data_IF_262610617140
#
_entry.id   IF_262610617140
#
_cell.length_a   1.000
_cell.length_b   1.000
_cell.length_c   1.000
_cell.angle_alpha   90.00
_cell.angle_beta   90.00
_cell.angle_gamma   90.00
#
_symmetry.space_group_name_H-M   'P 1'
#
loop_
_entity.id
_entity.type
_entity.pdbx_description
1 polymer ?
#
# COMPACT_ATOMS: atom_id res chain seq x y z
N UNK A 1 -7.11 -2.64 -31.48
CA UNK A 1 -6.66 -3.04 -29.90
C UNK A 1 -6.03 -4.26 -30.12
N UNK A 2 -5.91 -5.21 -31.11
CA UNK A 2 -5.46 -6.71 -31.13
C UNK A 2 -4.11 -6.87 -31.47
N UNK A 3 -3.57 -5.26 -32.27
CA UNK A 3 -2.34 -5.45 -32.72
C UNK A 3 -1.23 -5.10 -31.73
N UNK A 4 -1.98 -3.77 -30.84
CA UNK A 4 -1.22 -3.09 -29.99
C UNK A 4 -0.78 -3.98 -28.45
N UNK A 5 -1.80 -4.76 -28.36
CA UNK A 5 -1.50 -5.98 -27.72
C UNK A 5 -0.50 -7.19 -27.53
N UNK A 6 -0.67 -7.15 -28.56
CA UNK A 6 0.45 -8.29 -29.25
C UNK A 6 2.07 -7.74 -28.92
N UNK A 7 2.47 -6.88 -29.19
CA UNK A 7 3.56 -5.80 -29.05
C UNK A 7 3.96 -5.28 -27.49
N UNK A 8 3.39 -5.32 -26.83
CA UNK A 8 3.21 -4.77 -25.37
C UNK A 8 4.10 -6.21 -24.48
N UNK A 9 5.08 -5.45 -23.59
CA UNK A 9 5.80 -6.47 -22.58
C UNK A 9 4.50 -6.67 -21.73
N UNK A 10 5.08 -7.36 -20.75
CA UNK A 10 4.27 -8.03 -19.45
C UNK A 10 3.93 -6.44 -18.40
N UNK A 11 5.08 -5.99 -18.38
CA UNK A 11 5.07 -4.97 -17.69
C UNK A 11 4.31 -3.66 -17.95
N UNK A 12 4.49 -3.11 -19.49
CA UNK A 12 3.53 -2.38 -19.81
C UNK A 12 2.18 -2.70 -20.33
N UNK A 13 2.16 -4.05 -20.02
CA UNK A 13 0.61 -4.56 -19.93
C UNK A 13 -0.28 -3.47 -18.23
N UNK A 14 0.48 -3.97 -17.49
CA UNK A 14 0.16 -3.91 -16.01
C UNK A 14 0.15 -2.64 -15.95
N UNK A 15 1.10 -1.26 -16.44
CA UNK A 15 1.01 0.05 -16.07
C UNK A 15 -0.04 0.52 -17.17
N UNK A 16 -0.22 0.47 -18.40
CA UNK A 16 -1.58 0.49 -18.94
C UNK A 16 -3.03 0.12 -18.67
N UNK A 17 -2.69 -1.24 -17.92
CA UNK A 17 -4.04 -1.23 -17.13
C UNK A 17 -3.92 -0.46 -15.88
N UNK A 18 -3.53 -0.10 -15.16
CA UNK A 18 -3.42 0.48 -14.11
C UNK A 18 -3.85 1.68 -14.25
N UNK A 19 -3.59 2.41 -15.72
CA UNK A 19 -3.82 3.99 -16.23
C UNK A 19 -5.52 3.91 -16.72
N UNK A 20 -5.84 2.44 -17.59
CA UNK A 20 -7.22 2.70 -17.51
C UNK A 20 -8.18 2.37 -16.43
N UNK A 21 -7.44 1.65 -15.69
CA UNK A 21 -8.59 1.76 -14.21
C UNK A 21 -8.96 3.49 -13.61
N UNK A 22 -7.89 3.66 -13.51
CA UNK A 22 -7.58 5.23 -13.15
C UNK A 22 -8.68 6.23 -13.59
N UNK A 23 -8.47 6.28 -14.83
CA UNK A 23 -9.15 7.12 -16.09
C UNK A 23 -10.66 6.74 -16.35
N UNK A 24 -10.45 5.36 -16.23
CA UNK A 24 -12.09 4.68 -15.82
C UNK A 24 -12.95 5.75 -14.62
N UNK A 25 -12.31 5.05 -13.34
CA UNK A 25 -12.57 5.35 -12.54
C UNK A 25 -12.53 6.89 -12.09
N UNK A 26 -11.85 7.42 -11.98
CA UNK A 26 -11.99 9.25 -12.73
C UNK A 26 -13.20 10.14 -13.51
N UNK A 27 -13.92 8.97 -14.54
CA UNK A 27 -14.70 9.81 -15.07
C UNK A 27 -15.67 9.04 -14.66
N UNK A 28 -15.75 8.00 -13.55
CA UNK A 28 -17.10 7.74 -13.45
C UNK A 28 -17.67 8.65 -11.83
N UNK A 29 -16.45 8.63 -11.34
CA UNK A 29 -16.51 9.86 -9.94
C UNK A 29 -16.33 11.58 -10.21
N UNK A 30 -16.11 12.05 -11.95
CA UNK A 30 -16.79 13.51 -12.03
C UNK A 30 -18.56 13.45 -12.31
N UNK A 31 -19.54 12.08 -12.51
CA UNK A 31 -20.22 11.80 -12.97
C UNK A 31 -21.28 12.74 -11.56
N UNK A 32 -22.46 13.45 -12.08
CA UNK A 32 -22.95 14.19 -10.75
C UNK A 32 -23.68 13.35 -10.12
N UNK A 33 -24.33 12.49 -10.17
CA UNK A 33 -24.24 11.24 -9.84
C UNK A 33 -23.27 10.64 -8.33
N UNK A 34 -22.68 11.08 -8.73
CA UNK A 34 -21.31 10.21 -7.68
C UNK A 34 -21.47 11.93 -6.79
N UNK A 35 -21.35 12.81 -6.84
CA UNK A 35 -21.94 14.28 -5.37
C UNK A 35 -22.77 13.95 -5.10
N UNK A 36 -22.52 14.11 -3.61
CA UNK A 36 -24.11 14.83 -2.78
C UNK A 36 -24.49 15.91 -3.26
N UNK A 37 -23.67 16.75 -3.70
CA UNK A 37 -24.32 17.93 -3.60
C UNK A 37 -25.36 17.91 -5.28
N UNK A 38 -24.88 17.12 -6.43
CA UNK A 38 -25.52 16.45 -7.57
C UNK A 38 -24.74 17.61 -8.53
N UNK A 39 -23.61 17.86 -8.17
CA UNK A 39 -22.29 19.07 -8.67
C UNK A 39 -21.31 17.74 -9.87
N UNK A 40 -21.59 18.60 -10.71
CA UNK A 40 -19.78 17.95 -11.46
C UNK A 40 -18.91 17.83 -10.38
N UNK A 41 -18.28 17.26 -9.98
CA UNK A 41 -16.60 16.95 -9.41
C UNK A 41 -15.65 17.36 -10.60
N UNK A 42 -14.84 18.35 -10.64
CA UNK A 42 -13.71 18.72 -10.82
C UNK A 42 -12.60 17.39 -11.21
N UNK A 43 -12.16 17.61 -12.87
CA UNK A 43 -11.46 16.16 -13.44
C UNK A 43 -10.08 15.86 -12.24
N UNK A 44 -9.90 16.92 -11.56
CA UNK A 44 -8.63 17.13 -10.88
C UNK A 44 -8.70 16.01 -9.76
N UNK A 45 -9.75 16.82 -9.08
CA UNK A 45 -10.19 15.80 -7.43
C UNK A 45 -10.52 14.85 -8.22
N UNK A 46 -11.59 14.15 -9.39
CA UNK A 46 -11.90 12.79 -9.38
C UNK A 46 -10.66 12.18 -9.81
N UNK A 47 -9.39 12.70 -10.36
CA UNK A 47 -8.33 11.80 -10.75
C UNK A 47 -7.73 11.61 -9.43
N UNK A 48 -7.59 12.59 -8.97
CA UNK A 48 -6.72 12.12 -7.38
C UNK A 48 -7.40 10.87 -6.84
N UNK A 49 -8.65 11.46 -6.56
CA UNK A 49 -9.44 10.23 -5.37
C UNK A 49 -9.34 9.19 -6.44
N UNK A 50 -9.56 8.91 -7.83
CA UNK A 50 -9.55 7.61 -8.21
C UNK A 50 -8.10 6.98 -8.37
N UNK A 51 -6.79 7.94 -8.63
CA UNK A 51 -5.49 6.98 -8.08
C UNK A 51 -5.26 6.66 -7.04
N UNK A 52 -5.83 7.38 -5.82
CA UNK A 52 -5.49 7.55 -4.66
C UNK A 52 -6.33 5.80 -4.36
N UNK A 53 -7.45 5.59 -4.56
CA UNK A 53 -8.22 4.43 -4.50
C UNK A 53 -7.70 3.41 -5.49
N UNK A 54 -7.79 3.18 -6.37
CA UNK A 54 -7.17 2.64 -7.49
C UNK A 54 -5.54 1.98 -7.00
N UNK A 55 -4.65 2.82 -6.17
CA UNK A 55 -3.42 2.51 -5.89
C UNK A 55 -3.31 2.55 -4.60
N UNK A 56 -4.46 1.93 -3.74
CA UNK A 56 -4.52 1.58 -2.22
C UNK A 56 -3.94 2.51 -1.48
N UNK A 57 -3.88 4.15 -1.57
CA UNK A 57 -3.16 4.87 -0.99
C UNK A 57 -4.13 5.46 -0.17
N UNK A 58 -5.13 6.26 0.20
CA UNK A 58 -6.02 7.13 0.90
C UNK A 58 -5.49 8.37 1.68
N UNK A 59 -4.23 9.08 0.53
CA UNK A 59 -4.90 10.40 0.38
C UNK A 59 -5.80 10.78 -0.27
N UNK A 60 -6.49 12.11 0.49
CA UNK A 60 -7.96 12.45 -0.04
C UNK A 60 -7.86 14.33 -0.09
N UNK A 61 -8.22 14.51 -0.67
CA UNK A 61 -8.27 16.11 -1.05
C UNK A 61 -10.26 16.56 -0.88
N UNK A 62 -10.62 15.66 -0.87
CA UNK A 62 -12.32 15.36 -0.68
C UNK A 62 -12.11 14.71 0.39
N UNK A 63 -13.34 14.84 1.01
CA UNK A 63 -13.74 14.42 2.38
C UNK A 63 -14.93 12.90 1.90
N UNK A 64 -14.48 11.79 1.74
CA UNK A 64 -15.16 10.71 1.41
C UNK A 64 -16.38 10.27 1.91
N UNK A 65 -16.94 10.81 3.30
CA UNK A 65 -18.38 11.06 3.38
C UNK A 65 -19.00 12.30 3.31
N UNK A 66 -18.51 13.36 3.10
CA UNK A 66 -19.32 14.83 3.04
C UNK A 66 -19.05 14.83 1.77
N UNK A 67 -18.48 14.70 0.81
CA UNK A 67 -18.24 15.10 -0.80
C UNK A 67 -19.11 14.19 -1.75
N UNK A 68 -18.90 12.80 -1.27
CA UNK A 68 -19.39 11.20 -2.20
C UNK A 68 -20.71 10.91 -1.81
N UNK A 69 -21.58 10.76 -2.68
CA UNK A 69 -22.77 10.39 -2.39
C UNK A 69 -22.64 8.66 -2.48
N UNK A 70 -23.82 8.04 -2.33
CA UNK A 70 -23.34 6.14 -1.70
C UNK A 70 -22.94 5.49 -3.06
N UNK A 71 -23.82 6.24 -4.57
CA UNK A 71 -22.81 5.84 -5.74
C UNK A 71 -21.09 6.16 -6.01
N UNK A 72 -21.20 6.94 -5.75
CA UNK A 72 -19.65 7.90 -5.69
C UNK A 72 -18.15 6.59 -4.47
N UNK A 73 -18.53 6.46 -3.25
CA UNK A 73 -18.53 5.55 -2.30
C UNK A 73 -18.40 4.34 -2.86
N UNK A 74 -19.38 3.70 -3.63
CA UNK A 74 -19.50 2.39 -4.06
C UNK A 74 -18.47 2.35 -5.01
N UNK A 75 -17.95 2.93 -6.12
CA UNK A 75 -17.06 3.31 -7.31
C UNK A 75 -15.67 3.22 -6.25
N UNK A 76 -15.48 4.43 -5.49
CA UNK A 76 -14.34 4.12 -4.59
C UNK A 76 -13.74 2.65 -3.93
N UNK A 77 -14.97 1.98 -3.49
CA UNK A 77 -14.76 1.04 -2.86
C UNK A 77 -14.16 -0.16 -3.96
N UNK A 78 -15.06 -0.06 -5.61
CA UNK A 78 -14.92 -1.29 -6.40
C UNK A 78 -13.50 -1.11 -6.68
N UNK A 79 -13.08 0.38 -6.59
CA UNK A 79 -11.37 0.49 -6.81
C UNK A 79 -10.60 0.49 -6.24
N UNK A 80 -10.54 0.47 -5.14
CA UNK A 80 -10.31 -0.16 -4.04
C UNK A 80 -9.69 -1.46 -3.89
N UNK A 81 -10.84 -2.01 -3.97
CA UNK A 81 -10.86 -3.31 -3.96
C UNK A 81 -9.80 -4.46 -5.28
N UNK A 82 -10.34 -3.81 -6.65
CA UNK A 82 -9.33 -3.88 -7.85
C UNK A 82 -8.24 -3.69 -7.77
N UNK A 83 -7.91 -2.09 -6.90
CA UNK A 83 -6.11 -2.10 -6.61
C UNK A 83 -5.47 -2.84 -5.65
N UNK A 84 -6.10 -3.34 -4.56
CA UNK A 84 -5.77 -3.96 -3.45
C UNK A 84 -5.27 -5.41 -4.38
N UNK A 85 -6.57 -6.20 -4.57
CA UNK A 85 -6.12 -7.61 -4.99
C UNK A 85 -5.04 -7.44 -6.25
N UNK A 86 -4.57 -6.28 -6.89
CA UNK A 86 -4.34 -6.53 -8.19
C UNK A 86 -5.55 -6.36 -9.23
N UNK A 87 -5.63 -5.41 -10.68
CA UNK A 87 -6.55 -6.08 -11.55
C UNK A 87 -5.90 -6.93 -12.25
N UNK A 88 -5.18 -7.72 -12.16
CA UNK A 88 -5.00 -8.71 -12.83
C UNK A 88 -5.72 -10.00 -12.07
N UNK A 89 -5.79 -9.75 -10.81
CA UNK A 89 -6.32 -10.92 -9.93
C UNK A 89 -7.71 -11.05 -10.77
N UNK A 90 -8.85 -9.65 -10.68
CA UNK A 90 -10.05 -9.43 -11.28
C UNK A 90 -9.75 -10.12 -12.53
N UNK A 91 -8.89 -9.86 -13.37
CA UNK A 91 -9.19 -10.45 -14.63
C UNK A 91 -8.97 -11.77 -14.83
N UNK A 92 -8.11 -12.47 -13.78
CA UNK A 92 -8.40 -13.97 -14.05
C UNK A 92 -9.88 -14.44 -12.96
N UNK A 93 -9.95 -13.48 -11.70
CA UNK A 93 -11.41 -13.83 -11.59
C UNK A 93 -12.55 -14.09 -12.49
N UNK A 94 -12.90 -12.82 -13.15
CA UNK A 94 -13.51 -12.78 -14.55
C UNK A 94 -13.50 -13.99 -15.59
N UNK A 95 -12.17 -14.21 -15.99
CA UNK A 95 -12.01 -15.39 -17.19
C UNK A 95 -12.21 -16.71 -16.14
N UNK A 96 -12.75 -17.07 -14.72
CA UNK A 96 -12.78 -18.05 -14.12
C UNK A 96 -14.17 -17.99 -14.41
N UNK A 97 -15.23 -17.01 -13.55
CA UNK A 97 -16.22 -16.60 -13.78
C UNK A 97 -17.33 -17.34 -15.19
N UNK A 98 -16.43 -16.49 -16.15
CA UNK A 98 -16.85 -16.80 -17.42
C UNK A 98 -16.35 -18.58 -18.09
N UNK A 99 -15.68 -19.16 -16.95
CA UNK A 99 -14.97 -20.81 -17.63
C UNK A 99 -14.05 -20.38 -18.89
N UNK A 100 -13.75 -20.00 -18.93
CA UNK A 100 -12.46 -19.00 -20.06
C UNK A 100 -10.89 -19.78 -19.73
N UNK A 101 -10.73 -20.77 -20.74
CA UNK A 101 -9.04 -21.31 -20.39
C UNK A 101 -8.29 -20.03 -20.36
N UNK A 102 -7.30 -20.09 -18.96
CA UNK A 102 -6.40 -18.89 -19.00
C UNK A 102 -5.09 -19.53 -19.68
N UNK A 103 -4.15 -18.85 -20.58
CA UNK A 103 -3.48 -18.92 -21.67
C UNK A 103 -2.08 -18.08 -20.72
N UNK A 104 -1.26 -19.02 -21.36
CA UNK A 104 0.18 -18.88 -20.66
C UNK A 104 0.79 -16.79 -20.75
N UNK A 105 0.39 -16.48 -21.65
CA UNK A 105 0.14 -14.78 -21.85
C UNK A 105 0.16 -14.52 -20.53
N UNK A 106 -1.34 -14.54 -19.98
CA UNK A 106 -2.28 -14.22 -18.61
C UNK A 106 -1.90 -14.66 -17.61
N UNK A 107 -0.78 -15.69 -17.71
CA UNK A 107 -0.14 -16.31 -16.33
C UNK A 107 0.83 -15.77 -16.20
N UNK A 108 1.52 -15.30 -17.16
CA UNK A 108 3.23 -14.60 -17.13
C UNK A 108 2.79 -12.74 -16.46
N UNK A 109 1.60 -12.57 -16.93
CA UNK A 109 1.32 -11.27 -16.56
C UNK A 109 1.44 -11.11 -15.10
N UNK A 110 0.47 -12.37 -14.42
CA UNK A 110 -0.40 -12.36 -13.33
C UNK A 110 0.93 -12.77 -12.61
N UNK A 111 1.95 -13.55 -12.67
CA UNK A 111 2.81 -13.91 -12.28
C UNK A 111 3.44 -12.55 -11.48
N UNK A 112 3.93 -11.70 -12.63
CA UNK A 112 4.55 -10.07 -12.55
C UNK A 112 3.59 -9.33 -11.75
N UNK A 113 2.47 -9.71 -11.60
CA UNK A 113 1.65 -8.50 -10.64
C UNK A 113 1.58 -9.19 -9.49
N UNK A 114 1.79 -10.72 -8.85
CA UNK A 114 1.96 -10.76 -7.80
C UNK A 114 3.76 -11.18 -7.62
N UNK A 115 4.33 -11.07 -8.32
CA UNK A 115 5.62 -11.23 -8.13
C UNK A 115 5.89 -12.57 -7.72
N UNK A 116 5.18 -13.45 -8.23
CA UNK A 116 5.17 -15.04 -8.05
C UNK A 116 6.59 -15.23 -8.47
N UNK A 117 7.12 -16.14 -8.03
CA UNK A 117 8.24 -16.86 -8.40
C UNK A 117 7.90 -17.75 -9.61
N UNK A 118 7.35 -18.68 -9.55
CA UNK A 118 6.68 -19.98 -10.44
C UNK A 118 5.40 -19.26 -11.46
N UNK A 119 5.47 -19.80 -12.30
CA UNK A 119 3.92 -19.54 -13.29
C UNK A 119 3.28 -21.14 -12.64
N UNK A 120 3.84 -22.11 -12.26
CA UNK A 120 2.78 -23.04 -12.26
C UNK A 120 2.31 -22.81 -10.99
N UNK A 121 1.02 -23.58 -11.02
CA UNK A 121 -0.09 -23.04 -9.97
C UNK A 121 -0.76 -21.82 -9.45
N UNK A 122 -0.23 -20.78 -10.45
CA UNK A 122 -0.54 -19.30 -10.36
C UNK A 122 -2.05 -19.51 -9.83
N UNK A 123 -2.68 -19.97 -11.13
CA UNK A 123 -4.40 -20.09 -11.30
C UNK A 123 -4.88 -20.70 -9.79
N UNK A 124 -4.11 -21.65 -9.37
CA UNK A 124 -4.63 -21.88 -8.03
C UNK A 124 -4.80 -21.38 -7.22
N UNK A 125 -3.63 -20.72 -6.80
CA UNK A 125 -2.85 -19.58 -5.91
C UNK A 125 -4.18 -18.43 -5.91
N UNK A 126 -4.73 -17.67 -7.31
CA UNK A 126 -5.32 -17.06 -7.30
C UNK A 126 -6.56 -17.10 -6.46
N UNK A 127 -6.96 -18.32 -6.93
CA UNK A 127 -8.50 -18.36 -6.42
C UNK A 127 -8.53 -18.28 -4.99
N UNK A 128 -7.15 -18.87 -4.09
CA UNK A 128 -7.13 -18.79 -2.81
C UNK A 128 -7.36 -17.40 -2.28
N UNK A 129 -6.30 -17.04 -2.99
CA UNK A 129 -6.30 -15.43 -2.69
C UNK A 129 -7.55 -14.41 -2.85
N UNK A 130 -8.33 -15.22 -3.38
CA UNK A 130 -10.20 -14.61 -3.96
C UNK A 130 -10.96 -15.02 -2.76
N UNK A 131 -10.63 -16.20 -2.10
CA UNK A 131 -11.27 -17.02 -0.80
C UNK A 131 -10.85 -16.18 0.26
N UNK A 132 -9.69 -16.47 0.35
CA UNK A 132 -9.17 -15.39 1.37
C UNK A 132 -10.16 -14.06 1.94
N UNK A 133 -9.49 -13.55 1.11
CA UNK A 133 -9.60 -11.60 0.78
C UNK A 133 -11.34 -12.05 1.05
N UNK A 134 -12.07 -12.46 0.23
CA UNK A 134 -13.40 -12.44 0.87
C UNK A 134 -14.03 -12.88 2.25
N UNK A 135 -13.36 -13.62 2.63
CA UNK A 135 -13.38 -14.15 3.91
C UNK A 135 -13.05 -13.71 4.95
N UNK A 136 -11.48 -13.03 4.76
CA UNK A 136 -11.57 -11.84 6.11
C UNK A 136 -12.20 -10.58 5.79
N UNK A 137 -12.16 -10.26 5.23
CA UNK A 137 -13.20 -9.30 5.07
C UNK A 137 -14.44 -9.12 5.46
N UNK A 138 -15.38 -10.40 5.01
CA UNK A 138 -16.55 -10.93 5.70
C UNK A 138 -16.61 -10.67 6.95
N UNK A 139 -15.70 -11.34 7.69
CA UNK A 139 -15.22 -11.48 9.19
C UNK A 139 -14.94 -9.99 9.82
N UNK A 140 -14.25 -8.79 9.12
CA UNK A 140 -14.13 -7.47 9.74
C UNK A 140 -15.05 -7.40 9.38
N UNK A 141 -15.79 -7.69 8.70
CA UNK A 141 -17.47 -6.61 8.45
C UNK A 141 -18.31 -6.56 9.22
N UNK A 142 -18.49 -7.98 9.73
CA UNK A 142 -19.33 -8.60 10.82
C UNK A 142 -19.36 -7.77 11.57
N UNK A 143 -17.62 -7.75 12.42
CA UNK A 143 -17.18 -7.44 13.45
C UNK A 143 -17.32 -6.16 13.67
N UNK A 144 -16.64 -5.13 12.52
CA UNK A 144 -17.08 -3.43 12.46
C UNK A 144 -18.54 -3.16 12.98
N UNK A 145 -19.79 -4.10 11.81
CA UNK A 145 -21.09 -4.02 12.12
C UNK A 145 -21.31 -4.03 13.38
N UNK A 146 -20.83 -5.08 14.68
CA UNK A 146 -21.46 -4.97 15.99
C UNK A 146 -21.34 -3.41 16.56
N UNK A 147 -20.21 -2.96 16.01
CA UNK A 147 -19.92 -1.89 16.90
C UNK A 147 -20.70 -0.37 16.06
N UNK A 148 -20.82 -0.42 14.95
CA UNK A 148 -21.25 0.78 14.15
C UNK A 148 -22.85 0.56 13.85
N UNK A 149 -23.36 -0.45 14.03
CA UNK A 149 -25.03 -0.59 13.96
C UNK A 149 -25.53 0.10 15.19
N UNK A 150 -25.19 -0.19 16.22
CA UNK A 150 -25.69 0.51 17.69
C UNK A 150 -25.88 2.26 17.55
N UNK A 151 -24.88 2.32 16.86
CA UNK A 151 -24.40 3.87 16.61
C UNK A 151 -24.91 4.81 15.45
N UNK A 152 -24.97 4.07 13.99
CA UNK A 152 -25.28 4.63 13.13
C UNK A 152 -26.31 4.24 12.74
N UNK A 153 -26.99 3.09 12.89
CA UNK A 153 -28.40 2.91 12.43
C UNK A 153 -28.12 1.16 11.59
N UNK A 154 -29.03 0.38 11.42
CA UNK A 154 -28.80 -0.95 11.03
C UNK A 154 -28.52 -0.54 8.97
N UNK A 155 -28.64 0.22 8.67
CA UNK A 155 -28.56 0.57 7.14
C UNK A 155 -26.84 1.14 6.94
N UNK A 156 -26.98 2.33 7.65
CA UNK A 156 -25.38 3.01 7.68
C UNK A 156 -24.87 1.92 8.56
N UNK A 157 -24.73 1.51 9.53
CA UNK A 157 -23.79 0.77 10.17
C UNK A 157 -23.11 -0.51 9.15
N UNK A 158 -24.51 -1.61 8.92
CA UNK A 158 -23.63 -2.42 7.91
C UNK A 158 -22.57 -1.82 6.60
N UNK A 159 -23.19 -0.88 5.51
CA UNK A 159 -22.00 0.07 4.76
C UNK A 159 -20.79 0.06 5.18
N UNK A 160 -20.50 0.97 6.58
CA UNK A 160 -19.76 1.39 7.49
C UNK A 160 -18.80 0.24 7.92
N UNK A 161 -19.20 -1.02 8.02
CA UNK A 161 -18.78 -2.03 8.20
C UNK A 161 -17.87 -2.73 7.26
N UNK A 162 -18.59 -3.04 6.25
CA UNK A 162 -18.09 -3.21 4.63
C UNK A 162 -17.26 -1.99 4.27
N UNK A 163 -17.16 -1.07 4.25
CA UNK A 163 -16.73 0.02 3.69
C UNK A 163 -15.17 -0.53 4.31
N UNK A 164 -15.40 -0.07 5.63
CA UNK A 164 -13.99 0.15 6.19
C UNK A 164 -13.25 -1.63 6.53
N UNK A 165 -13.95 -2.76 6.56
CA UNK A 165 -13.47 -3.93 6.44
C UNK A 165 -12.39 -4.05 5.17
N UNK A 166 -13.32 -3.61 3.80
CA UNK A 166 -12.44 -4.08 2.40
C UNK A 166 -11.39 -2.66 2.77
N UNK A 167 -11.40 -1.61 3.08
CA UNK A 167 -10.80 -0.30 2.76
C UNK A 167 -9.11 -1.08 3.62
N UNK A 168 -9.61 -1.16 5.34
CA UNK A 168 -8.82 -1.88 5.80
C UNK A 168 -7.73 -3.13 5.33
N UNK A 169 -8.68 -4.32 4.64
CA UNK A 169 -7.70 -5.14 4.38
C UNK A 169 -6.87 -4.92 3.30
N UNK A 170 -7.45 -4.26 2.46
CA UNK A 170 -6.70 -3.69 0.86
C UNK A 170 -5.92 -2.47 1.67
N UNK A 171 -5.65 -2.18 2.74
CA UNK A 171 -4.50 -1.02 3.23
C UNK A 171 -5.23 -0.20 2.30
N UNK A 172 -6.20 0.51 2.37
CA UNK A 172 -6.76 1.33 1.58
C UNK A 172 -6.78 2.75 2.11
N UNK A 173 -6.86 2.91 3.63
CA UNK A 173 -7.21 4.20 4.61
C UNK A 173 -8.01 5.45 3.99
N UNK A 174 -9.40 4.51 3.04
CA UNK A 174 -10.42 5.44 3.16
C UNK A 174 -11.42 4.88 3.80
N UNK A 175 -11.92 6.28 4.68
CA UNK A 175 -13.10 6.30 5.99
C UNK A 175 -14.35 6.51 5.44
N UNK A 176 -15.58 6.59 6.14
CA UNK A 176 -16.82 7.11 6.14
C UNK A 176 -17.22 7.94 7.30
N UNK A 177 -16.65 8.32 8.25
CA UNK A 177 -16.00 8.23 9.73
C UNK A 177 -16.57 10.74 9.68
N UNK A 178 -16.77 11.16 8.25
CA UNK A 178 -16.74 12.45 7.99
C UNK A 178 -18.09 13.08 8.10
N UNK A 179 -18.89 12.33 9.14
CA UNK A 179 -20.41 12.97 9.36
C UNK A 179 -19.86 14.07 11.02
N UNK A 180 -18.97 13.93 12.00
CA UNK A 180 -18.94 14.42 12.54
C UNK A 180 -17.52 15.65 12.53
N UNK A 181 -16.76 15.57 11.64
CA UNK A 181 -16.10 16.40 11.11
C UNK A 181 -15.27 15.87 9.88
N UNK A 182 -15.09 16.58 8.73
CA UNK A 182 -14.36 16.97 8.07
C UNK A 182 -12.86 15.90 8.08
N UNK A 183 -12.66 14.76 7.62
CA UNK A 183 -11.10 13.81 7.96
C UNK A 183 -10.36 13.36 8.82
N UNK A 184 -11.67 13.23 9.83
CA UNK A 184 -11.09 12.66 11.41
C UNK A 184 -10.94 11.14 11.21
N UNK A 185 -11.18 10.78 10.03
CA UNK A 185 -10.84 9.24 10.21
C UNK A 185 -11.52 8.45 11.56
N UNK A 186 -10.54 7.78 12.40
CA UNK A 186 -10.87 6.61 13.06
C UNK A 186 -10.94 7.67 14.88
N UNK A 187 -10.38 8.86 15.00
CA UNK A 187 -9.68 9.88 16.04
C UNK A 187 -10.98 9.40 16.87
N UNK A 188 -12.38 9.28 16.58
CA UNK A 188 -13.17 9.18 17.71
C UNK A 188 -13.19 8.08 18.71
N UNK A 189 -12.39 6.53 18.14
CA UNK A 189 -12.69 5.74 18.30
C UNK A 189 -10.48 5.29 19.21
N UNK A 190 -10.21 6.06 19.62
CA UNK A 190 -9.08 5.78 19.99
C UNK A 190 -9.19 5.34 20.94
N UNK A 191 -10.30 4.96 21.93
CA UNK A 191 -10.39 4.12 22.91
C UNK A 191 -10.64 2.57 23.04
N UNK A 192 -11.82 2.46 21.57
CA UNK A 192 -12.56 1.45 21.36
C UNK A 192 -11.58 0.54 20.74
N UNK A 193 -11.61 -0.96 22.08
CA UNK A 193 -10.41 -1.78 21.57
C UNK A 193 -11.13 -2.75 20.31
N UNK A 194 -11.98 -3.34 19.79
CA UNK A 194 -12.88 -3.73 19.08
C UNK A 194 -12.32 -3.44 17.69
N UNK A 195 -12.84 -1.73 17.34
CA UNK A 195 -12.64 -1.65 16.41
C UNK A 195 -10.88 -1.13 15.75
N UNK A 196 -10.21 -0.68 16.76
CA UNK A 196 -8.66 -0.75 16.17
C UNK A 196 -8.43 -2.17 16.46
N UNK A 197 -8.52 -2.93 17.24
CA UNK A 197 -7.86 -4.37 17.19
C UNK A 197 -8.60 -5.36 15.63
N UNK A 198 -9.47 -4.74 15.07
CA UNK A 198 -10.01 -5.70 13.95
C UNK A 198 -9.51 -4.77 12.97
N UNK A 199 -9.43 -3.76 12.71
CA UNK A 199 -8.44 -2.80 11.79
C UNK A 199 -7.37 -2.74 11.32
N UNK A 200 -6.18 -3.46 12.66
CA UNK A 200 -4.93 -3.88 12.60
C UNK A 200 -4.32 -4.56 12.12
N UNK A 201 -5.55 -6.16 12.89
CA UNK A 201 -5.76 -6.92 11.79
C UNK A 201 -5.57 -7.58 10.78
N UNK A 202 -7.09 -6.48 10.30
CA UNK A 202 -6.83 -6.60 8.53
C UNK A 202 -5.92 -5.99 7.82
N UNK A 203 -5.27 -4.85 8.63
CA UNK A 203 -4.13 -4.31 7.92
C UNK A 203 -2.96 -5.56 7.75
N UNK A 204 -2.79 -5.72 8.98
CA UNK A 204 -1.51 -6.83 9.07
C UNK A 204 -2.05 -8.11 8.43
N UNK A 205 -2.95 -8.71 8.10
CA UNK A 205 -2.94 -9.80 6.87
C UNK A 205 -3.41 -9.59 5.55
N UNK A 206 -3.91 -8.35 5.42
CA UNK A 206 -3.88 -7.86 4.20
C UNK A 206 -1.95 -7.35 3.82
N UNK A 207 -1.65 -7.09 4.61
CA UNK A 207 -0.16 -6.47 4.42
C UNK A 207 1.15 -7.53 4.43
N UNK A 208 0.89 -8.67 4.76
CA UNK A 208 2.03 -9.81 5.29
C UNK A 208 2.21 -10.51 3.61
N UNK A 209 1.28 -10.96 2.89
CA UNK A 209 1.12 -11.12 1.55
C UNK A 209 0.86 -12.71 1.61
N UNK A 210 0.40 -13.15 0.19
CA UNK A 210 -0.42 -14.18 -0.46
C UNK A 210 0.54 -14.83 -0.30
N UNK A 211 1.83 -14.79 -0.09
CA UNK A 211 2.81 -16.43 -0.09
C UNK A 211 2.35 -16.98 1.29
N UNK A 212 2.76 -16.09 2.35
CA UNK A 212 2.90 -16.13 3.82
C UNK A 212 1.34 -17.03 4.02
N UNK A 213 0.30 -16.60 3.65
CA UNK A 213 -0.75 -17.22 3.81
C UNK A 213 -0.88 -18.64 3.56
N UNK A 214 -0.62 -18.88 2.11
CA UNK A 214 -0.22 -20.18 1.75
C UNK A 214 0.62 -21.34 2.39
N UNK A 215 1.87 -20.67 2.66
CA UNK A 215 3.16 -21.43 3.91
C UNK A 215 1.92 -21.32 4.72
N UNK A 216 1.46 -20.69 5.90
CA UNK A 216 1.04 -21.02 7.11
C UNK A 216 -0.26 -21.77 6.82
N UNK A 217 -0.92 -22.05 6.13
CA UNK A 217 -2.53 -22.92 5.83
C UNK A 217 -1.78 -23.83 5.31
N UNK A 218 -0.43 -24.15 4.71
CA UNK A 218 0.07 -25.58 4.46
C UNK A 218 0.54 -26.27 5.75
N UNK A 219 2.06 -25.44 6.46
CA UNK A 219 2.59 -25.69 7.10
C UNK A 219 2.32 -25.88 8.41
N UNK A 220 0.80 -25.15 8.84
CA UNK A 220 0.43 -24.64 10.56
C UNK A 220 1.35 -23.98 10.97
N UNK A 221 1.45 -23.74 12.24
CA UNK A 221 2.37 -23.15 13.27
C UNK A 221 4.06 -23.87 13.14
N UNK A 222 4.55 -24.44 12.78
CA UNK A 222 5.88 -25.41 12.11
C UNK A 222 6.83 -24.06 12.00
N UNK A 223 6.94 -23.37 12.93
CA UNK A 223 8.68 -22.38 11.82
C UNK A 223 9.60 -23.03 11.57
N UNK A 224 9.95 -24.03 11.49
CA UNK A 224 11.16 -24.72 11.45
C UNK A 224 10.89 -25.35 9.65
N UNK A 225 9.39 -25.37 9.49
CA UNK A 225 9.36 -25.54 8.16
C UNK A 225 8.90 -24.86 7.19
N UNK A 226 8.95 -23.35 7.51
CA UNK A 226 8.15 -22.33 6.63
C UNK A 226 9.46 -21.65 5.84
N UNK A 227 9.09 -21.76 4.77
CA UNK A 227 10.61 -21.24 3.85
C UNK A 227 10.85 -19.26 4.07
N UNK A 228 11.92 -19.58 3.68
CA UNK A 228 12.89 -18.17 4.13
C UNK A 228 11.55 -16.93 4.23
N UNK A 229 11.58 -16.72 2.75
CA UNK A 229 10.23 -15.59 2.55
C UNK A 229 9.52 -15.63 3.92
N UNK A 230 9.03 -16.26 4.17
CA UNK A 230 7.42 -16.44 5.06
C UNK A 230 8.36 -16.22 7.09
N UNK A 231 9.55 -16.77 6.78
CA UNK A 231 10.23 -16.36 8.12
C UNK A 231 10.69 -14.54 8.04
N UNK A 232 11.47 -14.59 7.17
CA UNK A 232 11.50 -12.98 6.91
C UNK A 232 10.62 -12.22 7.21
N UNK A 233 9.60 -11.75 6.25
CA UNK A 233 8.26 -11.55 6.83
C UNK A 233 7.68 -11.43 7.96
N UNK A 234 7.42 -12.27 8.99
CA UNK A 234 6.64 -12.39 10.15
C UNK A 234 7.65 -11.90 10.93
N UNK A 235 9.11 -12.10 11.42
CA UNK A 235 9.88 -11.77 11.80
C UNK A 235 9.93 -10.39 11.88
N UNK A 236 10.45 -9.07 10.38
CA UNK A 236 10.57 -8.26 10.41
C UNK A 236 9.25 -7.30 10.47
N UNK A 237 7.74 -7.93 10.21
CA UNK A 237 6.93 -6.99 10.32
C UNK A 237 6.58 -7.18 12.00
N UNK A 238 6.91 -8.19 12.36
CA UNK A 238 6.65 -8.31 14.07
C UNK A 238 7.48 -7.44 14.55
N UNK A 239 9.27 -6.91 14.21
CA UNK A 239 9.43 -6.52 15.08
C UNK A 239 9.22 -4.62 14.16
N UNK A 240 8.86 -4.40 13.25
CA UNK A 240 8.81 -2.94 12.63
C UNK A 240 7.45 -2.89 13.78
N UNK A 241 6.10 -3.64 13.93
CA UNK A 241 5.19 -3.24 14.66
C UNK A 241 5.35 -2.50 16.17
N UNK A 242 6.46 -3.51 16.69
CA UNK A 242 6.59 -3.46 17.96
C UNK A 242 7.59 -1.83 18.05
N UNK A 243 8.60 -2.06 17.41
CA UNK A 243 9.43 -1.15 17.14
C UNK A 243 8.71 0.48 17.52
N UNK A 244 8.49 0.57 16.46
CA UNK A 244 7.40 1.85 16.09
C UNK A 244 6.40 1.83 17.07
N UNK A 245 5.98 1.12 17.60
CA UNK A 245 4.96 1.65 18.72
C UNK A 245 5.91 2.38 19.57
N UNK A 246 6.81 1.01 20.23
CA UNK A 246 7.23 1.93 21.65
C UNK A 246 7.83 3.52 20.79
N UNK A 247 8.73 3.65 19.83
CA UNK A 247 9.08 4.33 19.57
C UNK A 247 8.21 5.79 19.56
N UNK A 248 7.22 5.52 18.77
CA UNK A 248 6.02 6.33 18.53
C UNK A 248 5.93 6.87 20.08
N UNK A 249 5.22 6.03 21.08
CA UNK A 249 5.04 5.50 22.05
C UNK A 249 5.70 6.94 23.32
N UNK A 250 7.41 6.67 23.16
CA UNK A 250 8.47 7.35 23.86
C UNK A 250 8.00 8.69 23.35
N UNK A 251 7.84 9.02 22.00
CA UNK A 251 7.74 10.57 21.16
C UNK A 251 6.68 11.08 21.40
N UNK A 252 5.61 10.60 21.44
CA UNK A 252 4.50 11.24 21.66
C UNK A 252 3.74 11.11 22.87
N UNK A 253 4.54 10.72 24.37
CA UNK A 253 4.00 10.38 25.59
C UNK A 253 3.70 11.92 25.94
N UNK A 254 4.18 13.05 25.75
CA UNK A 254 3.88 14.71 26.30
C UNK A 254 3.36 15.22 25.22
N UNK A 255 2.73 14.84 24.05
CA UNK A 255 2.49 15.65 23.17
C UNK A 255 1.04 14.92 22.68
N UNK A 256 0.51 14.12 21.47
CA UNK A 256 -1.05 14.02 21.26
C UNK A 256 -0.98 12.66 22.24
N UNK A 257 -0.79 12.04 22.96
CA UNK A 257 -0.92 11.14 24.11
C UNK A 257 -1.01 11.97 25.42
N UNK A 258 -0.70 12.90 25.58
CA UNK A 258 -0.57 13.15 26.63
C UNK A 258 -2.04 13.37 27.33
N UNK A 259 -2.46 13.14 28.37
CA UNK A 259 -3.65 12.76 29.24
C UNK A 259 -4.42 11.88 28.66
N UNK A 260 -4.38 11.24 27.86
CA UNK A 260 -5.14 10.06 27.38
C UNK A 260 -4.36 8.74 28.53
N UNK A 261 -5.41 7.77 29.18
CA UNK A 261 -4.78 6.73 29.83
C UNK A 261 -4.25 5.33 29.50
N UNK A 262 -3.60 5.13 29.76
CA UNK A 262 -2.54 3.99 29.64
C UNK A 262 -2.68 3.17 28.68
N UNK A 263 -4.08 3.13 28.63
CA UNK A 263 -4.44 1.80 27.96
C UNK A 263 -4.76 2.23 26.33
N UNK A 264 -5.20 3.13 26.48
CA UNK A 264 -5.31 3.95 25.13
C UNK A 264 -4.44 4.94 24.58
N UNK A 265 -3.13 5.21 25.38
CA UNK A 265 -1.62 5.32 24.50
C UNK A 265 -1.17 4.23 24.21
N UNK A 266 -1.24 3.05 24.68
CA UNK A 266 -0.39 1.75 23.85
C UNK A 266 -1.54 1.41 22.74
N UNK A 267 -2.79 1.63 22.94
CA UNK A 267 -3.56 1.19 21.36
C UNK A 267 -3.39 2.13 20.32
N UNK A 268 -3.59 3.49 20.33
CA UNK A 268 -3.16 4.55 20.14
C UNK A 268 -1.41 4.33 19.22
N UNK A 269 -0.44 4.17 19.91
CA UNK A 269 0.81 3.87 19.55
C UNK A 269 0.79 2.57 18.58
N UNK A 270 0.19 1.35 19.12
CA UNK A 270 0.44 0.05 18.15
C UNK A 270 -0.27 0.28 16.86
N UNK A 271 -1.51 1.07 16.92
CA UNK A 271 -2.42 1.55 15.84
C UNK A 271 -1.86 2.73 14.77
N UNK A 272 -0.94 3.79 14.93
CA UNK A 272 -0.14 4.52 14.45
C UNK A 272 1.20 3.64 13.89
N UNK A 273 1.61 2.66 14.65
CA UNK A 273 2.66 1.66 13.98
C UNK A 273 2.67 0.69 12.82
N UNK A 274 1.05 0.60 12.97
CA UNK A 274 0.61 -0.86 11.79
C UNK A 274 0.31 0.36 10.89
N UNK A 275 -0.66 1.35 11.03
CA UNK A 275 -0.97 2.19 9.82
C UNK A 275 -0.19 2.92 9.23
N UNK A 276 1.25 3.32 9.48
CA UNK A 276 2.22 3.63 8.84
C UNK A 276 2.53 2.86 8.12
N UNK A 277 2.45 1.54 7.89
CA UNK A 277 2.89 0.64 6.80
C UNK A 277 1.87 -0.05 5.92
N UNK A 278 1.39 1.36 5.52
CA UNK A 278 0.55 1.55 4.11
C UNK A 278 -0.91 1.36 4.41
N UNK A 279 -1.43 1.58 5.33
CA UNK A 279 -2.55 1.68 5.44
C UNK A 279 -3.46 3.37 5.65
N UNK A 280 -2.89 3.93 6.02
CA UNK A 280 -3.69 5.56 5.86
C UNK A 280 -4.67 6.03 7.00
N UNK A 281 -5.07 4.66 7.98
CA UNK A 281 -6.04 5.13 9.06
C UNK A 281 -5.30 5.80 10.30
N UNK A 282 -6.61 7.21 10.86
CA UNK A 282 -5.67 7.65 11.91
C UNK A 282 -6.86 7.65 13.09
N UNK A 283 -5.93 7.31 14.72
CA UNK A 283 -6.74 7.36 15.55
C UNK A 283 -6.22 8.42 16.38
N UNK A 284 -5.24 9.23 15.85
CA UNK A 284 -4.34 10.30 16.58
C UNK A 284 -4.42 11.73 15.64
N UNK A 285 -4.41 13.22 16.26
CA UNK A 285 -3.91 14.03 15.18
C UNK A 285 -2.48 13.85 13.97
N UNK A 286 -2.49 13.63 13.23
CA UNK A 286 -1.38 13.46 12.22
C UNK A 286 -0.71 14.20 11.87
N UNK A 287 -1.14 15.71 12.21
CA UNK A 287 -0.66 17.32 11.90
C UNK A 287 -0.14 17.56 12.99
N UNK A 288 -0.36 17.17 14.05
CA UNK A 288 0.25 17.53 15.85
C UNK A 288 1.24 16.91 16.36
N UNK A 289 1.91 15.89 15.07
CA UNK A 289 3.07 14.74 15.48
C UNK A 289 4.26 15.96 15.51
N UNK A 290 5.23 15.75 16.88
CA UNK A 290 6.63 16.00 16.76
C UNK A 290 6.98 15.79 15.53
N UNK A 291 8.19 16.31 15.25
CA UNK A 291 9.63 16.49 14.14
C UNK A 291 9.65 15.27 14.09
N UNK A 292 10.21 14.29 15.86
CA UNK A 292 10.14 13.14 15.81
C UNK A 292 9.67 11.87 15.36
N UNK A 293 8.64 12.09 15.69
CA UNK A 293 6.99 11.31 15.37
C UNK A 293 7.52 11.15 13.72
N UNK A 294 7.04 12.31 13.19
CA UNK A 294 6.79 12.24 11.61
C UNK A 294 7.97 11.46 10.75
N UNK A 295 9.67 12.14 11.12
CA UNK A 295 10.25 11.08 10.53
C UNK A 295 10.45 9.54 10.75
N UNK A 296 10.15 8.88 12.02
CA UNK A 296 10.11 7.07 12.30
C UNK A 296 9.00 7.09 11.38
N UNK A 297 7.64 7.88 11.30
CA UNK A 297 6.77 7.46 10.48
C UNK A 297 6.80 7.60 9.24
N UNK A 298 7.81 8.35 8.93
CA UNK A 298 8.22 8.64 7.01
C UNK A 298 9.09 6.49 6.72
N UNK A 299 10.13 6.48 7.63
CA UNK A 299 11.11 5.73 7.71
C UNK A 299 10.01 4.25 7.42
N UNK A 300 8.77 4.08 8.61
CA UNK A 300 7.95 3.10 8.54
C UNK A 300 7.23 2.73 7.09
N UNK A 301 6.59 4.44 6.72
CA UNK A 301 5.86 4.39 5.81
C UNK A 301 6.96 3.78 4.17
N UNK A 302 8.18 4.26 4.26
CA UNK A 302 8.80 3.68 3.08
C UNK A 302 9.46 2.41 3.61
N UNK A 303 8.92 1.68 4.46
CA UNK A 303 9.66 0.06 4.69
C UNK A 303 7.60 -0.33 4.61
N UNK A 304 7.20 -0.41 3.30
CA UNK A 304 6.12 -0.69 2.83
C UNK A 304 5.84 -2.20 3.88
N UNK A 305 4.93 -2.90 2.74
CA UNK A 305 4.23 -4.40 3.38
C UNK A 305 5.30 -5.01 2.63
N UNK A 306 4.74 -6.41 2.49
CA UNK A 306 5.19 -7.67 2.16
C UNK A 306 5.28 -8.29 0.69
N UNK A 307 6.34 -8.94 0.13
CA UNK A 307 5.63 -9.02 -1.56
C UNK A 307 4.43 -9.53 -1.47
N UNK A 308 4.23 -9.29 -2.58
CA UNK A 308 2.67 -10.30 -2.77
C UNK A 308 1.46 -9.84 -1.74
N UNK A 309 1.23 -8.97 -1.66
CA UNK A 309 0.32 -8.10 -0.72
C UNK A 309 -0.55 -7.17 -1.10
N UNK A 310 -1.43 -6.53 -0.58
CA UNK A 310 -1.81 -5.37 -0.90
C UNK A 310 -1.29 -4.17 -0.42
N UNK A 311 -0.58 -4.25 0.12
CA UNK A 311 0.64 -3.26 0.77
C UNK A 311 1.41 -2.65 -0.56
N UNK A 312 1.88 -1.21 -0.91
CA UNK A 312 2.56 -0.82 -2.18
C UNK A 312 4.01 -0.36 -1.24
N UNK A 313 5.15 0.67 -1.44
CA UNK A 313 5.80 0.61 -1.65
C UNK A 313 6.98 -0.19 -1.53
N UNK A 314 8.31 0.49 -0.49
CA UNK A 314 9.48 -0.89 -0.95
C UNK A 314 9.21 -1.94 0.11
N UNK A 315 9.40 -3.15 -0.24
CA UNK A 315 9.18 -4.04 0.56
C UNK A 315 9.93 -4.56 1.81
N UNK A 316 9.26 -5.19 2.60
CA UNK A 316 9.87 -5.56 3.74
C UNK A 316 11.15 -6.56 3.19
N UNK A 317 11.02 -7.35 2.23
CA UNK A 317 12.21 -8.29 2.01
C UNK A 317 13.31 -7.44 1.62
N UNK A 318 13.21 -6.30 0.87
CA UNK A 318 14.08 -5.71 0.05
C UNK A 318 14.96 -4.97 0.88
N UNK A 319 14.29 -4.54 2.00
CA UNK A 319 15.08 -3.71 3.36
C UNK A 319 16.39 -4.67 3.97
N UNK A 320 15.46 -5.56 4.00
CA UNK A 320 16.06 -7.51 4.92
C UNK A 320 17.44 -7.44 3.90
N UNK A 321 16.97 -7.82 2.78
CA UNK A 321 18.30 -8.43 1.71
C UNK A 321 19.17 -7.29 2.21
N UNK A 322 19.00 -5.76 1.62
CA UNK A 322 19.84 -5.06 1.75
C UNK A 322 20.78 -5.01 3.14
N UNK A 323 19.89 -4.89 4.39
CA UNK A 323 20.72 -4.60 5.37
C UNK A 323 22.10 -5.89 5.83
N UNK A 324 20.91 -7.44 4.85
CA UNK A 324 21.81 -8.49 5.35
C UNK A 324 23.08 -8.00 4.39
N UNK A 325 23.38 -8.06 3.67
CA UNK A 325 24.19 -7.53 2.67
C UNK A 325 25.33 -6.51 2.89
N UNK A 326 24.94 -5.37 3.57
CA UNK A 326 25.43 -4.50 4.43
C UNK A 326 26.46 -5.48 5.73
N UNK A 327 25.86 -5.77 6.06
CA UNK A 327 26.26 -7.09 7.62
C UNK A 327 27.10 -7.99 6.82
N UNK A 328 27.12 -8.44 5.98
CA UNK A 328 27.82 -9.58 5.20
C UNK A 328 29.46 -8.77 4.52
N UNK A 329 28.99 -7.75 4.09
CA UNK A 329 30.50 -6.77 3.31
C UNK A 329 31.05 -6.71 4.68
N UNK A 330 30.71 -5.62 5.79
CA UNK A 330 30.84 -5.46 7.21
C UNK A 330 32.19 -6.62 7.78
N UNK A 331 31.25 -7.62 7.97
CA UNK A 331 31.71 -9.11 8.45
C UNK A 331 32.59 -10.17 7.55
N UNK A 332 32.81 -9.30 6.52
CA UNK A 332 33.60 -9.98 5.69
C UNK A 332 33.54 -11.46 5.25
N UNK A 333 31.95 -11.83 5.01
CA UNK A 333 31.44 -12.93 5.19
C UNK A 333 31.25 -13.06 3.83
N UNK A 334 31.56 -15.20 3.34
CA UNK A 334 31.63 -15.67 2.01
C UNK A 334 30.21 -15.55 1.59
N UNK A 335 29.35 -14.86 2.18
CA UNK A 335 28.12 -14.52 1.78
C UNK A 335 27.07 -13.87 2.67
N UNK A 336 26.14 -14.03 1.68
CA UNK A 336 24.75 -12.94 2.14
C UNK A 336 23.69 -14.26 3.06
N UNK A 337 23.29 -14.69 4.48
CA UNK A 337 23.31 -16.05 4.97
C UNK A 337 22.02 -15.33 5.94
N UNK A 338 20.62 -15.81 5.54
CA UNK A 338 19.62 -15.68 6.66
C UNK A 338 19.05 -16.68 7.18
N UNK A 339 18.90 -16.85 8.28
CA UNK A 339 18.31 -18.24 8.82
C UNK A 339 19.00 -19.70 7.65
N UNK A 340 20.04 -19.32 8.07
CA UNK A 340 20.77 -20.73 7.47
C UNK A 340 20.95 -21.31 5.95
N UNK A 341 20.30 -20.34 5.40
CA UNK A 341 20.29 -19.92 3.77
C UNK A 341 21.23 -19.09 3.00
N UNK A 342 21.56 -18.68 2.35
CA UNK A 342 22.27 -18.00 1.27
C UNK A 342 20.99 -17.45 0.20
N UNK A 343 21.19 -16.04 0.32
CA UNK A 343 20.66 -15.20 -0.74
C UNK A 343 21.56 -14.92 -1.95
N UNK A 344 20.33 -15.07 -2.68
CA UNK A 344 20.70 -15.04 -4.20
C UNK A 344 21.42 -13.52 -4.74
N UNK A 345 22.09 -13.16 -5.57
CA UNK A 345 23.19 -11.94 -5.68
C UNK A 345 22.05 -11.12 -6.63
N UNK A 346 21.31 -12.28 -8.10
CA UNK A 346 20.73 -11.19 -8.51
C UNK A 346 19.54 -10.73 -7.44
N UNK A 347 18.96 -11.07 -6.46
CA UNK A 347 18.00 -10.49 -5.44
C UNK A 347 18.60 -8.79 -4.95
N UNK A 348 20.00 -9.31 -4.89
CA UNK A 348 20.31 -7.58 -3.94
C UNK A 348 20.56 -7.34 -4.94
N UNK A 349 20.68 -7.05 -6.41
CA UNK A 349 20.69 -6.23 -7.52
C UNK A 349 19.58 -5.23 -7.61
N UNK A 350 18.53 -6.15 -7.76
CA UNK A 350 17.28 -5.64 -7.48
C UNK A 350 16.99 -4.72 -6.56
N UNK A 351 17.08 -5.65 -5.28
CA UNK A 351 17.07 -4.43 -4.05
C UNK A 351 17.59 -3.05 -3.94
N UNK A 352 18.89 -3.21 -4.66
CA UNK A 352 19.82 -1.89 -4.68
C UNK A 352 18.62 -1.13 -5.35
N UNK A 353 18.45 -1.39 -6.76
CA UNK A 353 17.75 -0.97 -7.61
C UNK A 353 16.46 -0.34 -7.63
N UNK A 354 15.94 -0.92 -6.86
CA UNK A 354 14.51 -0.34 -5.98
C UNK A 354 14.53 0.77 -5.43
N UNK A 355 15.82 0.24 -4.39
CA UNK A 355 16.12 1.25 -2.86
C UNK A 355 16.32 2.58 -3.77
N UNK A 356 17.51 2.73 -4.78
CA UNK A 356 17.57 3.96 -5.66
C UNK A 356 17.08 4.70 -6.31
N UNK A 357 16.13 3.81 -7.08
CA UNK A 357 14.91 4.40 -7.89
C UNK A 357 13.97 5.27 -6.53
N UNK A 358 13.37 4.62 -5.52
CA UNK A 358 12.39 5.09 -4.87
C UNK A 358 12.87 6.15 -3.80
N UNK A 359 14.24 6.21 -3.87
CA UNK A 359 14.83 7.38 -3.02
C UNK A 359 15.15 8.34 -3.90
N UNK A 360 15.44 8.21 -5.04
CA UNK A 360 15.05 9.18 -6.44
C UNK A 360 14.09 9.86 -6.67
N UNK A 361 13.20 9.34 -6.58
CA UNK A 361 11.63 9.59 -7.09
C UNK A 361 11.00 10.75 -5.56
N UNK A 362 11.05 10.08 -4.03
CA UNK A 362 11.12 10.86 -2.84
C UNK A 362 11.82 11.84 -3.20
N UNK A 363 12.96 12.45 -3.60
CA UNK A 363 14.00 13.58 -3.65
C UNK A 363 13.39 14.35 -4.27
N UNK A 364 12.88 13.94 -5.64
CA UNK A 364 12.66 14.58 -6.49
C UNK A 364 11.28 15.06 -6.43
N UNK A 365 10.73 14.45 -5.80
CA UNK A 365 9.18 15.04 -5.96
C UNK A 365 9.10 16.02 -4.38
N UNK A 366 9.81 15.13 -3.64
CA UNK A 366 10.02 16.94 -2.47
C UNK A 366 10.46 18.49 -2.67
N UNK A 367 11.52 17.95 -3.58
CA UNK A 367 12.25 19.26 -4.12
C UNK A 367 11.07 19.81 -5.10
N UNK A 368 10.40 19.36 -6.20
CA UNK A 368 9.16 19.83 -6.72
C UNK A 368 8.21 20.24 -6.22
N UNK A 369 7.86 19.79 -4.58
CA UNK A 369 6.54 20.46 -3.78
C UNK A 369 6.76 21.82 -3.44
N UNK A 370 8.26 21.49 -2.90
CA UNK A 370 8.47 23.03 -2.42
C UNK A 370 9.13 23.82 -3.09
N UNK A 371 9.43 23.72 -4.31
CA UNK A 371 9.56 24.56 -5.86
C UNK A 371 8.15 25.49 -5.35
N UNK A 372 7.05 24.53 -5.64
CA UNK A 372 5.83 24.63 -5.95
C UNK A 372 5.04 25.86 -4.77
N UNK A 373 5.31 25.74 -3.41
CA UNK A 373 4.81 26.09 -2.47
C UNK A 373 5.18 25.98 -1.14
N UNK A 374 5.32 26.92 -0.59
CA UNK A 374 6.03 27.08 1.04
C UNK A 374 5.33 26.78 1.97
N UNK A 375 5.08 25.39 1.94
CA UNK A 375 4.99 24.28 3.11
C UNK A 375 6.63 23.89 3.93
N UNK A 376 6.13 23.37 5.22
CA UNK A 376 7.64 22.77 5.70
C UNK A 376 7.98 21.72 5.31
N UNK A 377 9.14 21.61 5.23
CA UNK A 377 9.98 20.67 4.60
C UNK A 377 8.97 19.27 5.23
N UNK A 378 9.33 19.23 6.52
CA UNK A 378 9.03 17.95 7.25
C UNK A 378 7.49 17.42 6.48
N UNK A 379 6.61 18.77 6.52
CA UNK A 379 4.90 18.30 6.13
C UNK A 379 5.11 17.86 4.77
N UNK A 380 5.97 18.14 3.73
CA UNK A 380 6.17 18.07 2.50
C UNK A 380 6.91 17.13 2.46
N UNK A 381 8.11 16.66 2.91
CA UNK A 381 8.35 14.71 3.10
C UNK A 381 7.66 14.21 3.09
N UNK A 382 7.02 13.87 4.57
CA UNK A 382 5.71 13.54 4.74
C UNK A 382 4.64 13.13 4.24
N UNK A 383 4.28 14.05 3.06
CA UNK A 383 3.02 13.37 2.24
C UNK A 383 3.64 13.17 1.03
N UNK A 384 4.91 13.50 0.46
CA UNK A 384 5.90 12.55 -0.18
C UNK A 384 6.04 10.89 -0.14
N UNK A 385 6.36 11.13 1.22
CA UNK A 385 6.64 9.47 1.46
C UNK A 385 5.52 8.71 1.47
N UNK A 386 4.64 9.16 2.07
CA UNK A 386 2.71 8.71 2.40
C UNK A 386 2.71 8.26 0.63
N UNK A 387 2.92 9.41 -0.35
CA UNK A 387 2.39 8.86 -1.79
C UNK A 387 2.99 8.34 -2.58
N UNK A 388 4.17 7.76 -2.17
CA UNK A 388 5.35 7.23 -2.76
C UNK A 388 5.09 5.47 -2.19
N UNK A 389 4.97 5.49 -0.44
CA UNK A 389 5.04 4.40 -0.11
C UNK A 389 3.62 3.60 -0.30
N UNK A 390 2.67 5.11 -0.45
CA UNK A 390 0.67 4.45 -0.87
C UNK A 390 0.44 4.05 0.60
N UNK A 391 0.16 4.95 1.56
CA UNK A 391 0.46 4.84 2.70
C UNK A 391 -1.44 5.59 3.29
N UNK A 392 -1.18 6.79 2.75
CA UNK A 392 -2.39 7.75 2.59
C UNK A 392 -2.16 8.60 3.78
N UNK A 393 -1.52 8.59 5.55
CA UNK A 393 -1.41 9.48 6.69
C UNK A 393 -0.87 10.82 5.60
N UNK A 394 -1.58 11.95 6.39
CA UNK A 394 -1.42 13.26 5.54
C UNK A 394 -0.84 14.24 7.15
N UNK A 395 0.48 14.96 7.08
CA UNK A 395 0.41 15.96 7.83
C UNK A 395 -0.80 16.98 7.46
N UNK A 396 -1.88 16.89 7.12
CA UNK A 396 -2.85 18.30 6.76
C UNK A 396 -3.07 18.82 5.45
N UNK A 397 -1.45 18.62 4.99
CA UNK A 397 -1.39 19.79 3.95
C UNK A 397 -1.95 19.17 2.31
N UNK A 398 -2.31 17.90 2.46
CA UNK A 398 -2.84 17.42 1.22
C UNK A 398 -4.21 18.04 0.55
N UNK A 399 -4.89 19.01 1.46
CA UNK A 399 -6.17 19.59 0.52
C UNK A 399 -5.40 21.12 -0.13
N UNK A 400 -4.54 21.83 0.62
CA UNK A 400 -4.21 23.03 0.34
C UNK A 400 -2.80 22.81 -0.76
N UNK A 401 -2.39 21.50 -1.05
CA UNK A 401 -1.67 21.64 -1.84
C UNK A 401 -1.90 22.12 -3.59
N UNK A 402 -1.52 22.74 -4.35
CA UNK A 402 -1.70 23.35 -5.82
C UNK A 402 -1.62 22.44 -6.82
N UNK A 403 -2.72 22.73 -7.93
CA UNK A 403 -2.63 21.72 -8.83
C UNK A 403 -1.63 21.11 -8.90
N UNK A 404 -0.45 21.64 -9.44
CA UNK A 404 0.69 20.80 -9.94
C UNK A 404 1.52 20.41 -9.00
N UNK A 405 1.00 20.75 -7.63
CA UNK A 405 1.69 19.34 -6.72
C UNK A 405 1.05 17.88 -6.69
N UNK A 406 -0.35 18.13 -6.63
CA UNK A 406 -1.18 17.02 -6.93
C UNK A 406 -1.30 16.22 -8.32
N UNK A 407 -1.10 16.70 -8.78
CA UNK A 407 -0.36 15.78 -10.27
C UNK A 407 0.95 14.97 -9.77
N UNK A 408 2.02 15.83 -9.19
CA UNK A 408 3.38 14.54 -8.58
C UNK A 408 2.82 13.91 -7.24
N UNK A 409 1.81 13.96 -6.89
CA UNK A 409 0.87 13.30 -5.39
C UNK A 409 0.77 11.86 -6.39
N UNK A 410 -0.18 12.16 -7.27
CA UNK A 410 -0.14 11.35 -8.36
C UNK A 410 0.05 10.40 -9.25
N UNK A 411 1.47 11.24 -9.55
CA UNK A 411 2.49 10.23 -10.22
C UNK A 411 3.12 8.95 -9.42
N UNK A 412 3.66 9.44 -8.19
CA UNK A 412 4.07 9.05 -7.15
C UNK A 412 3.29 7.96 -6.51
N UNK A 413 2.35 8.03 -6.20
CA UNK A 413 1.12 7.11 -5.73
C UNK A 413 0.94 6.22 -7.00
N UNK A 414 0.78 6.56 -7.99
CA UNK A 414 0.84 5.28 -9.05
C UNK A 414 2.09 4.73 -9.30
N UNK A 415 3.50 4.95 -9.27
CA UNK A 415 4.95 4.92 -9.57
C UNK A 415 4.96 3.57 -7.94
N UNK A 416 4.65 4.13 -6.79
CA UNK A 416 4.40 3.53 -5.91
C UNK A 416 3.49 2.06 -5.63
N UNK A 417 2.52 1.93 -6.45
CA UNK A 417 1.76 0.44 -6.50
C UNK A 417 2.14 0.16 -7.57
N UNK A 418 2.49 0.57 -8.98
CA UNK A 418 2.97 -0.70 -9.84
C UNK A 418 4.34 -1.06 -9.82
N UNK A 419 5.13 -0.09 -8.76
CA UNK A 419 6.35 -0.83 -8.14
C UNK A 419 7.51 -0.15 -8.95
N UNK A 420 8.31 0.69 -8.56
CA UNK A 420 9.40 1.62 -8.98
C UNK A 420 10.23 0.81 -10.23
N UNK A 421 10.47 -0.39 -9.91
CA UNK A 421 11.48 -1.21 -10.87
C UNK A 421 10.70 -1.73 -12.06
N UNK A 422 8.83 -2.12 -11.90
CA UNK A 422 7.85 -2.68 -12.93
C UNK A 422 8.01 -1.23 -13.69
N UNK A 423 7.76 -0.07 -13.64
CA UNK A 423 7.68 1.62 -13.78
C UNK A 423 8.89 1.47 -14.75
N UNK A 424 10.23 1.61 -14.36
CA UNK A 424 11.23 1.81 -14.90
C UNK A 424 11.52 0.78 -16.14
N UNK A 425 11.56 -0.63 -15.79
CA UNK A 425 11.47 -1.47 -17.01
C UNK A 425 10.48 -1.14 -17.87
N UNK A 426 8.95 -1.04 -17.77
CA UNK A 426 8.19 -0.23 -18.95
C UNK A 426 8.28 0.52 -19.66
N UNK A 427 9.40 1.78 -19.56
CA UNK A 427 9.85 2.38 -20.07
C UNK A 427 10.97 2.33 -21.38
N UNK A 428 11.49 0.80 -20.60
CA UNK A 428 12.75 0.42 -21.62
C UNK A 428 12.02 -1.02 -22.45
N UNK A 429 12.32 -0.02 -23.78
CA UNK A 429 11.50 -0.89 -25.26
C UNK A 429 13.01 -2.43 -25.06
N UNK A 430 12.21 -3.44 -25.98
CA UNK A 430 13.39 -4.53 -26.35
C UNK A 430 14.33 -4.51 -26.87
N UNK A 431 15.53 -4.15 -26.05
CA UNK A 431 17.08 -4.10 -26.14
C UNK A 431 17.39 -5.70 -26.47
N UNK A 432 17.73 -5.85 -27.56
CA UNK A 432 18.73 -7.22 -27.44
C UNK A 432 19.80 -6.92 -27.03
N UNK A 433 20.05 -7.87 -25.77
CA UNK A 433 21.21 -8.29 -25.00
C UNK A 433 22.60 -8.01 -26.42
N UNK A 434 23.31 -7.06 -26.59
CA UNK A 434 25.00 -6.87 -27.50
C UNK A 434 25.55 -8.46 -26.84
N UNK A 435 25.72 -8.96 -27.99
CA UNK A 435 26.25 -10.61 -27.68
C UNK A 435 28.01 -9.93 -27.29
N UNK A 436 28.41 -9.12 -27.45
CA UNK A 436 29.75 -8.57 -26.64
C UNK A 436 29.78 -7.69 -25.34
N UNK A 437 30.57 -8.43 -24.65
CA UNK A 437 30.58 -7.99 -23.47
C UNK A 437 31.92 -6.68 -23.38
N UNK A 438 31.85 -5.58 -22.90
CA UNK A 438 33.01 -4.66 -22.79
C UNK A 438 33.96 -5.19 -21.71
N UNK A 439 35.12 -4.85 -22.18
CA UNK A 439 35.92 -4.61 -20.95
C UNK A 439 35.87 -4.59 -19.39
N UNK A 440 36.27 -5.37 -18.62
CA UNK A 440 36.24 -4.95 -17.35
C UNK A 440 37.72 -4.02 -16.62
N UNK A 441 37.00 -2.95 -16.09
CA UNK A 441 38.01 -1.64 -15.96
C UNK A 441 37.32 -1.41 -14.31
N UNK A 442 38.44 -1.34 -13.68
CA UNK A 442 38.34 -1.20 -11.85
C UNK A 442 38.18 0.15 -11.66
N UNK A 443 37.26 0.64 -10.70
CA UNK A 443 36.99 1.71 -10.22
C UNK A 443 37.24 2.16 -9.01
N UNK A 444 37.95 3.13 -8.33
CA UNK A 444 37.67 2.93 -6.72
C UNK A 444 36.48 3.49 -5.83
N UNK A 445 36.37 2.66 -5.37
CA UNK A 445 34.48 2.97 -4.19
C UNK A 445 35.09 3.98 -3.18
N UNK A 446 34.97 4.92 -2.30
CA UNK A 446 35.37 5.51 -1.36
C UNK A 446 34.77 4.66 -0.19
#
# INVERSE_FOLDING_TARGET
>A
MTVLYKKMTQTQMIVVGYLLLILSGSILLMLPVSSRDGNMTSFADALFTSTSASCVTGLVVQDTYQHWSFFGQLIILILIQIGGMGFMTLGVCVAILLRRKIGLKVRGILQESINSIQIGGIVKLTKKIIKGTLFFESIGAVLLMIRFIPEFGIGRGIWYGIFHSISAFCNAGFDLMGENGAYQSLVRYSDDWLVNTVIMLLIIIGGIGFFVWDDLSVKKFQWKKYHLHTKIVLSTTGFLIIAGAVLFLILERNNVLAGMPVKEQILCSLFHSVTARTAGFNTTDTGALTEGSKLVTMILMFIGGSPGSTAGGIKTTTVVVLIVFVRANLMEAAGCNVFNRRLDETAIRKASVVMCTNLFLILTGTIFMEIMQPFSLSDVMFEVFSAMGTVGMSAGITRDVCMTSRMMLVFLMFCGRIGSLTFALSLKGHRHEAPIRKPVEEITIG
#
